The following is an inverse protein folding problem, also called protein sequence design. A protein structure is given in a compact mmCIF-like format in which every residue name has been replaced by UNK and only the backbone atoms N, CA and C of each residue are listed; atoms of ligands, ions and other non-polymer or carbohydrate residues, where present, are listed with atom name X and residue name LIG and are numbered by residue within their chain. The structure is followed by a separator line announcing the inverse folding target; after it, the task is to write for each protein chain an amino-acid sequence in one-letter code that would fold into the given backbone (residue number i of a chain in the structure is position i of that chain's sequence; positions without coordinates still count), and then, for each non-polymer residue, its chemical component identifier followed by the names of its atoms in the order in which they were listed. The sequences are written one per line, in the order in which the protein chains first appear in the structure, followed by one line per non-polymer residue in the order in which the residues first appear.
data_IF_896608327073
#
_entry.id   IF_896608327073
#
_cell.length_a   1.000
_cell.length_b   1.000
_cell.length_c   1.000
_cell.angle_alpha   90.00
_cell.angle_beta   90.00
_cell.angle_gamma   90.00
#
_symmetry.space_group_name_H-M   'P 1'
#
loop_
_entity.id
_entity.type
_entity.pdbx_description
1 polymer ?
#
# COMPACT_ATOMS: atom_id res chain seq x y z
N UNK A 1 9.01 -28.54 -9.16
CA UNK A 1 9.97 -27.87 -10.49
C UNK A 1 10.07 -26.33 -9.84
N UNK A 2 11.08 -25.96 -9.17
CA UNK A 2 10.85 -24.39 -8.98
C UNK A 2 11.59 -23.64 -10.40
N UNK A 3 10.58 -22.60 -10.85
CA UNK A 3 11.27 -21.81 -12.09
C UNK A 3 11.94 -21.06 -12.35
N UNK A 4 12.89 -21.31 -12.57
CA UNK A 4 14.31 -20.28 -12.70
C UNK A 4 14.18 -18.92 -12.32
N UNK A 5 14.41 -18.09 -11.57
CA UNK A 5 14.36 -16.30 -11.80
C UNK A 5 14.94 -15.89 -13.09
N UNK A 6 14.29 -15.78 -13.65
CA UNK A 6 14.52 -14.97 -14.89
C UNK A 6 15.15 -13.17 -14.50
N UNK A 7 15.69 -12.79 -14.67
CA UNK A 7 16.05 -11.18 -14.73
C UNK A 7 15.54 -11.04 -15.62
N UNK A 8 14.77 -9.82 -15.68
CA UNK A 8 14.75 -9.42 -16.94
C UNK A 8 15.49 -8.63 -17.77
N UNK A 9 16.22 -8.85 -19.12
CA UNK A 9 16.79 -8.49 -19.48
C UNK A 9 16.87 -7.06 -19.95
N UNK A 10 17.16 -6.02 -20.59
CA UNK A 10 17.00 -4.72 -21.47
C UNK A 10 16.08 -4.71 -22.38
N UNK A 11 16.18 -5.96 -22.94
CA UNK A 11 15.37 -5.87 -24.54
C UNK A 11 14.04 -6.39 -23.72
N UNK A 12 13.75 -6.57 -22.30
CA UNK A 12 12.68 -7.16 -22.15
C UNK A 12 11.88 -6.14 -21.37
N UNK A 13 13.08 -5.23 -21.03
CA UNK A 13 12.08 -4.46 -20.78
C UNK A 13 11.96 -3.10 -21.43
N UNK A 14 12.67 -3.03 -22.20
CA UNK A 14 12.28 -2.27 -23.43
C UNK A 14 11.21 -2.46 -24.62
N UNK A 15 10.78 -3.99 -24.93
CA UNK A 15 9.83 -4.44 -25.47
C UNK A 15 8.65 -3.92 -24.70
N UNK A 16 8.80 -4.37 -23.42
CA UNK A 16 7.59 -4.19 -22.41
C UNK A 16 7.24 -2.80 -21.83
N UNK A 17 7.81 -1.76 -22.13
CA UNK A 17 7.95 -0.31 -21.97
C UNK A 17 6.46 -0.17 -23.13
N UNK A 18 7.23 -0.65 -24.64
CA UNK A 18 6.83 -0.02 -26.22
C UNK A 18 5.26 -0.73 -25.85
N UNK A 19 5.08 -2.15 -25.23
CA UNK A 19 3.68 -2.56 -25.22
C UNK A 19 2.64 -1.83 -24.19
N UNK A 20 3.35 -1.33 -22.80
CA UNK A 20 2.72 -0.30 -22.07
C UNK A 20 2.24 0.79 -22.70
N UNK A 21 3.35 1.75 -23.57
CA UNK A 21 2.96 2.90 -24.02
C UNK A 21 1.95 2.83 -25.32
N UNK A 22 1.93 1.90 -25.94
CA UNK A 22 0.93 1.19 -27.10
C UNK A 22 -0.38 0.62 -26.86
N UNK A 23 -0.60 0.33 -25.09
CA UNK A 23 -1.43 0.36 -24.87
C UNK A 23 -2.56 1.16 -24.35
N UNK A 24 -1.45 2.12 -23.73
CA UNK A 24 -1.82 3.95 -23.27
C UNK A 24 -1.90 4.53 -24.79
N UNK A 25 -1.97 4.48 -25.44
CA UNK A 25 -2.26 5.46 -26.69
C UNK A 25 -3.44 4.90 -27.60
N UNK A 26 -3.78 3.39 -27.14
CA UNK A 26 -4.80 2.59 -27.93
C UNK A 26 -6.01 2.64 -27.48
N UNK A 27 -5.97 3.36 -25.84
CA UNK A 27 -7.57 3.39 -24.85
C UNK A 27 -8.47 2.16 -24.71
N UNK A 28 -7.81 1.46 -24.52
CA UNK A 28 -8.21 0.16 -24.07
C UNK A 28 -7.61 -0.51 -22.63
N UNK A 29 -7.93 0.27 -21.63
CA UNK A 29 -7.87 -0.38 -20.46
C UNK A 29 -8.49 -1.67 -20.15
N UNK A 30 -7.39 -2.48 -20.47
CA UNK A 30 -8.36 -4.18 -20.09
C UNK A 30 -7.02 -4.51 -18.98
N UNK A 31 -7.50 -3.45 -17.59
CA UNK A 31 -6.93 -3.89 -16.38
C UNK A 31 -7.60 -4.01 -15.26
N UNK A 32 -7.01 -4.44 -14.19
CA UNK A 32 -7.50 -4.97 -12.87
C UNK A 32 -8.31 -2.81 -12.99
N UNK A 33 -9.06 -2.90 -11.87
CA UNK A 33 -9.87 -1.86 -11.62
C UNK A 33 -9.15 -1.17 -10.39
N UNK A 34 -9.40 0.06 -10.90
CA UNK A 34 -9.07 1.09 -10.02
C UNK A 34 -9.20 0.53 -8.17
N UNK A 35 -8.13 0.22 -7.19
CA UNK A 35 -8.82 0.17 -6.19
C UNK A 35 -9.22 1.41 -5.73
N UNK A 36 -10.47 1.40 -5.19
CA UNK A 36 -11.32 2.44 -4.38
C UNK A 36 -10.41 2.75 -2.97
N UNK A 37 -10.39 4.64 -3.13
CA UNK A 37 -10.05 4.45 -1.56
C UNK A 37 -11.25 4.44 -0.83
N UNK A 38 -11.27 3.17 -0.08
CA UNK A 38 -12.24 2.69 1.22
C UNK A 38 -11.29 3.27 2.37
N UNK A 39 -12.27 3.92 2.81
CA UNK A 39 -12.07 4.30 4.47
C UNK A 39 -13.75 4.93 5.08
N UNK A 40 -13.33 4.45 6.17
CA UNK A 40 -14.64 4.32 6.97
C UNK A 40 -14.25 5.13 8.20
N UNK A 41 -15.09 5.93 8.77
CA UNK A 41 -15.00 6.71 10.19
C UNK A 41 -16.05 6.29 10.89
N UNK A 42 -15.54 5.95 12.24
CA UNK A 42 -16.85 5.41 13.47
C UNK A 42 -16.61 6.66 14.14
N UNK A 43 -17.76 7.66 14.46
CA UNK A 43 -17.90 8.77 15.14
C UNK A 43 -17.62 8.21 17.00
N UNK A 44 -16.37 8.91 17.52
CA UNK A 44 -16.37 8.39 18.84
C UNK A 44 -17.94 8.88 19.58
N UNK A 45 -18.49 7.91 20.41
CA UNK A 45 -19.47 7.82 21.39
C UNK A 45 -18.64 8.40 22.45
N UNK A 46 -19.95 9.12 23.72
CA UNK A 46 -19.24 9.39 25.04
C UNK A 46 -18.99 7.86 25.43
N UNK A 47 -17.53 8.47 25.82
CA UNK A 47 -16.88 7.26 26.70
C UNK A 47 -15.91 6.75 25.64
N UNK A 48 -16.26 6.46 24.33
CA UNK A 48 -15.02 6.14 23.35
C UNK A 48 -13.76 6.58 23.28
N UNK A 49 -12.96 6.20 22.21
CA UNK A 49 -11.61 6.31 22.19
C UNK A 49 -11.30 8.51 22.32
N UNK A 50 -10.40 8.84 22.53
CA UNK A 50 -9.92 9.78 22.65
C UNK A 50 -10.03 10.41 20.61
N UNK A 51 -10.03 9.92 20.15
CA UNK A 51 -9.59 10.02 18.54
C UNK A 51 -11.08 8.60 18.00
N UNK A 52 -11.66 9.33 17.02
CA UNK A 52 -12.56 8.66 15.76
C UNK A 52 -12.07 7.21 15.26
N UNK A 53 -12.11 6.00 15.20
CA UNK A 53 -11.58 5.10 14.92
C UNK A 53 -11.99 5.34 13.64
N UNK A 54 -10.67 5.24 12.59
CA UNK A 54 -10.68 5.04 11.28
C UNK A 54 -10.16 4.00 10.74
N UNK A 55 -10.91 3.57 9.85
CA UNK A 55 -10.60 2.13 8.65
C UNK A 55 -10.40 2.48 7.67
N UNK A 56 -8.56 2.50 7.26
CA UNK A 56 -8.35 2.44 5.86
C UNK A 56 -7.92 1.73 5.51
N UNK A 57 -8.21 1.51 4.36
CA UNK A 57 -7.60 0.13 2.81
C UNK A 57 -6.74 1.12 2.16
N UNK A 58 -5.42 0.56 2.58
CA UNK A 58 -4.41 0.85 2.01
C UNK A 58 -4.68 0.18 0.46
N UNK A 59 -4.77 0.87 -0.88
CA UNK A 59 -4.24 0.38 -1.65
C UNK A 59 -2.95 0.32 -2.29
N UNK A 60 -2.87 -0.42 -3.24
CA UNK A 60 -1.88 -0.25 -4.11
C UNK A 60 -0.94 0.49 -4.08
N UNK A 61 0.44 0.51 -3.66
CA UNK A 61 1.31 1.96 -3.70
C UNK A 61 2.79 2.01 -3.74
N UNK A 62 3.53 2.75 -3.60
CA UNK A 62 4.58 2.97 -3.94
C UNK A 62 5.59 4.54 -2.56
N UNK A 63 6.30 3.92 -2.47
CA UNK A 63 7.35 4.91 -1.71
C UNK A 63 8.16 5.24 -2.52
N UNK A 64 9.04 6.51 -2.52
CA UNK A 64 10.19 6.43 -3.34
C UNK A 64 11.72 7.44 -2.72
N UNK A 65 12.49 6.93 -3.20
CA UNK A 65 13.48 7.89 -2.63
C UNK A 65 13.87 9.18 -3.54
N UNK A 66 14.38 10.42 -3.28
CA UNK A 66 14.32 11.23 -4.33
C UNK A 66 15.03 10.74 -5.36
N UNK A 67 16.44 10.06 -5.65
CA UNK A 67 17.07 9.56 -6.90
C UNK A 67 16.42 8.81 -7.69
N UNK A 68 15.77 7.74 -7.13
CA UNK A 68 14.18 6.78 -8.08
C UNK A 68 13.39 7.49 -8.58
N UNK A 69 12.99 8.79 -7.70
CA UNK A 69 12.03 9.55 -8.52
C UNK A 69 12.45 10.22 -9.67
N UNK A 70 13.83 10.98 -9.57
CA UNK A 70 14.28 11.57 -10.98
C UNK A 70 14.83 10.54 -11.57
N UNK A 71 15.07 9.09 -11.63
CA UNK A 71 15.23 8.13 -12.75
C UNK A 71 14.03 7.56 -13.42
N UNK A 72 12.87 8.18 -12.59
CA UNK A 72 11.97 7.64 -13.49
C UNK A 72 11.17 8.62 -14.29
N UNK A 73 10.79 9.98 -13.20
CA UNK A 73 10.35 11.07 -14.05
C UNK A 73 11.13 12.23 -14.64
N UNK A 74 12.81 11.63 -14.48
CA UNK A 74 13.42 12.91 -15.04
C UNK A 74 14.71 13.91 -13.92
N UNK A 75 15.60 14.15 -14.44
CA UNK A 75 16.54 14.93 -13.28
C UNK A 75 15.64 15.91 -12.69
N UNK A 76 15.40 16.40 -11.62
CA UNK A 76 14.64 17.69 -10.74
C UNK A 76 13.57 17.27 -10.15
N UNK A 77 12.92 16.16 -10.65
CA UNK A 77 11.34 15.87 -10.60
C UNK A 77 11.31 15.72 -8.88
N UNK A 78 9.81 16.33 -8.81
CA UNK A 78 9.83 15.96 -7.14
C UNK A 78 8.02 15.39 -7.19
N UNK A 79 7.83 15.09 -5.84
CA UNK A 79 6.43 14.85 -5.84
C UNK A 79 5.39 15.67 -5.61
N UNK A 80 4.14 15.85 -6.70
CA UNK A 80 3.11 17.00 -6.60
C UNK A 80 2.13 16.52 -5.80
N UNK A 81 1.41 17.01 -4.80
CA UNK A 81 0.31 16.57 -3.95
C UNK A 81 -0.67 16.95 -5.13
N UNK A 82 -1.33 15.40 -5.19
CA UNK A 82 -2.63 15.38 -5.19
C UNK A 82 -3.60 15.42 -4.50
N UNK A 83 -3.93 15.06 -3.18
CA UNK A 83 -4.49 14.87 -1.92
C UNK A 83 -4.09 14.88 -0.75
N UNK A 84 -4.01 15.04 0.32
CA UNK A 84 -4.14 14.43 1.94
C UNK A 84 -4.20 12.84 1.97
N UNK A 85 -3.36 12.72 3.04
CA UNK A 85 -3.59 11.65 3.44
C UNK A 85 -4.07 11.79 5.36
N UNK A 86 -4.50 10.64 5.38
CA UNK A 86 -5.10 10.87 6.89
C UNK A 86 -4.45 11.29 8.16
N UNK A 87 -3.52 10.39 7.88
CA UNK A 87 -1.85 10.84 8.87
C UNK A 87 -1.56 11.96 8.24
N UNK A 88 -0.83 13.03 9.17
CA UNK A 88 -0.86 14.44 9.01
C UNK A 88 0.91 14.42 8.50
N UNK A 89 0.79 14.82 7.35
CA UNK A 89 2.07 14.88 6.57
C UNK A 89 2.48 14.39 5.35
N UNK A 90 1.56 12.91 5.25
CA UNK A 90 1.67 12.19 4.22
C UNK A 90 0.54 12.72 2.92
N UNK A 91 0.56 12.45 2.02
CA UNK A 91 0.04 12.53 0.44
C UNK A 91 0.15 11.79 -0.35
N UNK A 92 -0.87 11.87 -1.19
CA UNK A 92 -1.18 10.91 -2.48
C UNK A 92 -0.40 12.02 -3.64
N UNK A 93 0.59 11.86 -4.34
CA UNK A 93 1.14 12.23 -5.13
C UNK A 93 0.27 12.45 -6.43
N UNK A 94 0.39 13.34 -8.04
CA UNK A 94 0.04 12.87 -9.19
C UNK A 94 0.93 12.05 -9.77
N UNK A 95 1.86 11.82 -9.03
CA UNK A 95 2.83 10.64 -9.80
C UNK A 95 2.40 9.26 -9.60
N UNK A 96 2.29 8.48 -11.08
CA UNK A 96 2.04 7.25 -11.51
C UNK A 96 3.15 6.80 -11.65
N UNK A 97 3.36 5.30 -11.25
CA UNK A 97 4.39 3.97 -11.83
C UNK A 97 3.42 3.06 -12.17
N UNK A 98 4.21 2.48 -13.55
CA UNK A 98 3.50 1.12 -13.47
C UNK A 98 4.65 -0.23 -13.53
N UNK A 99 4.10 -1.23 -12.49
CA UNK A 99 4.78 -2.19 -11.90
C UNK A 99 4.91 -3.42 -13.07
N UNK A 100 6.05 -4.04 -13.14
CA UNK A 100 6.22 -5.05 -14.09
C UNK A 100 6.86 -6.56 -13.08
N UNK A 101 5.76 -7.22 -12.91
CA UNK A 101 6.28 -8.84 -12.38
C UNK A 101 6.91 -9.75 -12.77
N UNK A 102 7.30 -10.53 -12.12
CA UNK A 102 8.37 -11.65 -12.95
C UNK A 102 7.62 -12.73 -13.82
N UNK A 103 6.70 -12.63 -14.29
CA UNK A 103 5.83 -13.03 -14.71
C UNK A 103 5.60 -12.54 -16.16
N UNK A 104 6.13 -11.28 -16.58
CA UNK A 104 5.91 -10.21 -17.30
C UNK A 104 4.59 -9.86 -17.54
N UNK A 105 3.38 -9.89 -16.38
CA UNK A 105 2.25 -8.91 -16.15
C UNK A 105 2.68 -7.51 -15.26
N UNK A 106 1.47 -6.55 -15.55
CA UNK A 106 1.74 -5.38 -15.27
C UNK A 106 0.81 -5.07 -14.54
N UNK A 107 0.77 -3.69 -13.41
CA UNK A 107 -0.25 -3.25 -12.93
C UNK A 107 0.09 -1.75 -13.11
N UNK A 108 -0.94 -0.91 -14.23
CA UNK A 108 -0.66 0.14 -14.57
C UNK A 108 -1.41 1.12 -13.50
N UNK A 109 -0.66 2.65 -13.32
CA UNK A 109 -1.65 3.48 -12.17
C UNK A 109 -1.13 3.40 -10.71
N UNK A 110 0.02 2.76 -10.39
CA UNK A 110 0.34 2.65 -8.87
C UNK A 110 0.52 3.89 -8.79
N UNK A 111 0.13 4.52 -7.36
CA UNK A 111 0.15 5.55 -7.12
C UNK A 111 1.64 5.77 -6.15
N UNK A 112 2.79 7.17 -6.37
CA UNK A 112 3.82 7.29 -5.81
C UNK A 112 3.31 7.75 -3.97
N UNK A 113 3.37 7.78 -2.88
CA UNK A 113 2.67 8.19 -1.51
C UNK A 113 4.25 9.49 -1.20
N UNK A 114 3.75 10.26 -0.79
CA UNK A 114 4.82 11.44 0.04
C UNK A 114 4.74 11.82 1.32
N UNK A 115 5.37 11.91 1.99
CA UNK A 115 6.94 12.50 1.60
C UNK A 115 7.95 11.35 0.97
N UNK A 116 8.80 11.59 0.43
CA UNK A 116 10.15 10.42 -0.04
C UNK A 116 10.55 9.29 1.08
N UNK A 117 10.65 8.61 1.13
CA UNK A 117 11.54 7.67 2.01
C UNK A 117 12.73 7.63 2.14
N UNK A 118 13.69 6.90 2.52
CA UNK A 118 14.84 6.52 2.67
C UNK A 118 15.21 5.16 1.65
N UNK A 119 14.41 4.37 1.49
CA UNK A 119 14.25 3.52 0.50
C UNK A 119 13.14 3.47 -0.57
N UNK A 120 12.94 3.08 -1.53
CA UNK A 120 11.67 2.64 -2.41
C UNK A 120 11.38 1.26 -1.44
N UNK A 121 10.03 1.31 -1.62
CA UNK A 121 9.03 0.36 -1.07
C UNK A 121 7.99 0.27 -2.09
N UNK A 122 7.50 -0.77 -2.40
CA UNK A 122 6.15 -1.24 -2.95
C UNK A 122 5.50 -2.17 -1.92
N UNK A 123 3.94 -1.72 -1.66
CA UNK A 123 3.02 -1.89 -0.86
C UNK A 123 1.86 -2.89 -1.93
N UNK A 124 1.57 -4.21 -2.05
CA UNK A 124 0.60 -4.79 -2.81
C UNK A 124 -0.04 -5.31 -1.99
N UNK A 125 -1.50 -6.08 -2.39
CA UNK A 125 -2.26 -7.17 -1.47
C UNK A 125 -1.59 -8.10 -2.07
N UNK A 126 -2.42 -9.56 -1.32
CA UNK A 126 -1.78 -10.57 -2.19
C UNK A 126 -2.16 -11.24 -3.06
N UNK A 127 -3.62 -10.92 -3.85
CA UNK A 127 -3.89 -10.96 -4.95
C UNK A 127 -3.30 -10.32 -6.03
N UNK A 128 -2.37 -9.04 -6.03
CA UNK A 128 -1.35 -8.34 -6.48
C UNK A 128 -0.24 -9.21 -6.64
N UNK A 129 0.12 -9.83 -5.75
CA UNK A 129 1.50 -10.48 -5.52
C UNK A 129 1.03 -12.08 -6.60
N UNK A 130 -0.05 -11.94 -6.38
CA UNK A 130 -0.45 -13.28 -7.50
C UNK A 130 -0.35 -13.41 -8.83
N UNK A 131 -1.10 -12.11 -9.08
CA UNK A 131 -1.19 -11.58 -10.19
C UNK A 131 0.04 -11.78 -11.03
N UNK A 132 0.90 -11.03 -10.39
CA UNK A 132 2.42 -10.54 -10.54
C UNK A 132 3.50 -11.67 -10.54
N UNK A 133 3.29 -12.46 -9.78
CA UNK A 133 4.12 -13.88 -9.74
C UNK A 133 5.04 -13.44 -9.08
N UNK A 134 5.21 -12.87 -7.51
CA UNK A 134 5.56 -12.36 -6.83
C UNK A 134 5.26 -12.89 -5.34
N UNK A 135 6.54 -13.89 -4.79
CA UNK A 135 5.68 -14.03 -3.38
C UNK A 135 6.09 -13.05 -2.46
N UNK A 136 4.76 -12.28 -2.04
CA UNK A 136 4.62 -10.93 -1.22
C UNK A 136 4.85 -11.82 0.40
N UNK A 137 6.07 -11.05 1.20
CA UNK A 137 6.07 -11.73 2.43
C UNK A 137 5.20 -10.43 3.33
N UNK A 138 4.46 -10.43 4.60
CA UNK A 138 3.95 -9.81 5.45
C UNK A 138 5.37 -9.26 6.21
N UNK A 139 5.32 -7.52 5.80
CA UNK A 139 6.03 -6.69 6.69
C UNK A 139 5.35 -5.61 7.46
N UNK A 140 5.95 -5.25 8.01
CA UNK A 140 6.60 -3.79 8.62
C UNK A 140 6.63 -2.46 7.21
N UNK A 141 5.96 -1.23 7.51
CA UNK A 141 6.50 -0.35 6.48
C UNK A 141 8.13 -0.05 6.91
N UNK A 142 8.59 -0.21 5.87
CA UNK A 142 9.95 0.03 5.90
C UNK A 142 11.10 -1.19 6.04
N UNK A 143 10.72 -2.52 6.71
CA UNK A 143 11.33 -3.75 6.16
C UNK A 143 11.68 -4.55 4.86
N UNK A 144 12.93 -4.08 4.60
CA UNK A 144 13.36 -4.21 3.20
C UNK A 144 13.99 -6.10 2.74
N UNK A 145 14.47 -6.12 3.99
CA UNK A 145 15.11 -7.83 4.14
C UNK A 145 14.88 -9.05 4.14
N UNK A 146 14.93 -9.83 2.92
CA UNK A 146 14.64 -10.73 2.48
C UNK A 146 13.26 -10.50 1.46
N UNK A 147 12.97 -9.39 1.30
CA UNK A 147 11.75 -9.22 0.60
C UNK A 147 12.52 -9.52 -1.12
N UNK A 148 11.10 -9.70 -1.73
CA UNK A 148 11.54 -9.81 -3.55
C UNK A 148 11.78 -8.13 -3.77
N UNK A 149 12.40 -8.16 -5.51
CA UNK A 149 12.30 -7.00 -6.18
C UNK A 149 11.27 -6.96 -7.27
N UNK A 150 10.99 -5.88 -8.00
CA UNK A 150 10.23 -5.57 -8.97
C UNK A 150 10.73 -4.46 -9.97
N UNK A 151 9.95 -4.59 -11.43
CA UNK A 151 10.86 -3.10 -12.42
C UNK A 151 9.33 -1.94 -12.30
N UNK A 152 9.89 -0.73 -11.65
CA UNK A 152 8.99 0.14 -12.16
C UNK A 152 8.98 0.91 -13.57
N UNK A 153 7.83 1.18 -13.72
CA UNK A 153 8.29 1.92 -15.14
C UNK A 153 7.57 3.60 -15.00
N UNK A 154 8.49 4.60 -15.17
CA UNK A 154 7.64 5.66 -15.45
C UNK A 154 8.25 6.47 -16.63
N UNK A 155 7.05 7.12 -16.87
CA UNK A 155 7.03 8.40 -18.45
C UNK A 155 8.56 8.82 -18.78
N UNK A 156 9.85 8.55 -17.88
CA UNK A 156 10.94 8.73 -18.27
C UNK A 156 12.24 7.75 -18.22
N UNK A 157 11.39 6.98 -17.45
CA UNK A 157 12.99 5.70 -17.02
C UNK A 157 12.26 4.42 -16.78
N UNK A 158 13.11 3.61 -16.19
CA UNK A 158 12.55 2.59 -15.50
C UNK A 158 13.69 1.81 -14.99
N UNK A 159 13.23 1.66 -13.36
CA UNK A 159 13.99 1.46 -12.64
C UNK A 159 13.19 0.11 -11.44
N UNK A 160 14.45 -1.16 -11.63
CA UNK A 160 14.45 -2.44 -11.09
C UNK A 160 14.86 -2.17 -9.62
N UNK A 161 14.69 -2.35 -8.84
CA UNK A 161 14.68 -2.66 -6.94
C UNK A 161 14.60 -3.77 -7.05
N UNK A 162 15.78 -4.38 -5.90
CA UNK A 162 16.06 -5.40 -5.93
C UNK A 162 15.60 -6.11 -4.70
N UNK A 163 14.53 -4.96 -4.05
CA UNK A 163 14.23 -5.53 -2.42
C UNK A 163 13.30 -4.52 -2.66
N UNK A 164 11.71 -4.50 -1.44
CA UNK A 164 11.53 -3.80 -1.09
C UNK A 164 9.55 -3.64 -1.54
N UNK A 165 9.75 -5.22 -2.24
CA UNK A 165 8.27 -5.45 -2.13
C UNK A 165 7.65 -6.21 -1.16
N UNK A 166 6.57 -5.93 -0.72
CA UNK A 166 6.25 -6.25 0.81
C UNK A 166 4.38 -6.25 0.62
N UNK A 167 3.93 -7.50 1.07
CA UNK A 167 2.12 -6.87 1.58
C UNK A 167 2.31 -6.65 2.87
N UNK A 168 1.73 -5.11 3.15
CA UNK A 168 1.85 -4.71 4.51
C UNK A 168 1.36 -5.59 5.87
N UNK A 169 1.84 -5.47 6.38
CA UNK A 169 1.12 -6.22 7.89
C UNK A 169 0.05 -5.33 8.56
N UNK A 170 -1.31 -5.91 8.57
CA UNK A 170 -2.58 -4.89 9.65
C UNK A 170 -1.72 -4.01 10.55
N UNK A 171 -2.24 -2.79 10.66
CA UNK A 171 -1.94 -2.03 11.97
C UNK A 171 -2.66 -1.06 12.40
N UNK A 172 -2.36 -0.22 13.47
CA UNK A 172 -3.47 0.46 13.57
C UNK A 172 -2.10 1.76 13.92
N UNK A 173 -2.38 2.73 14.06
CA UNK A 173 -1.49 4.23 14.38
C UNK A 173 -2.02 4.53 15.62
N UNK A 174 -1.10 4.72 16.84
CA UNK A 174 -2.19 5.38 17.72
C UNK A 174 -0.87 6.22 18.71
N UNK A 175 -1.44 7.09 18.91
CA UNK A 175 -0.93 8.35 20.01
C UNK A 175 -0.85 7.73 21.42
N UNK A 176 -0.53 8.50 22.33
CA UNK A 176 0.04 7.83 23.45
C UNK A 176 -1.86 8.09 24.51
N UNK A 177 -2.44 8.36 24.35
CA UNK A 177 -3.99 8.91 24.51
C UNK A 177 -4.79 7.48 24.37
N UNK A 178 -4.09 7.56 23.37
CA UNK A 178 -5.70 5.78 22.63
C UNK A 178 -5.04 4.92 22.73
N UNK A 179 -3.34 4.70 23.32
CA UNK A 179 -2.92 3.57 23.85
C UNK A 179 -3.41 3.31 25.36
N UNK A 180 -3.26 4.43 25.97
CA UNK A 180 -3.84 4.38 27.35
C UNK A 180 -5.31 4.21 27.73
N UNK A 181 -5.84 4.89 26.21
CA UNK A 181 -7.38 4.45 26.61
C UNK A 181 -7.52 2.94 26.12
N UNK A 182 -7.14 1.96 24.69
CA UNK A 182 -7.21 0.61 24.89
C UNK A 182 -5.99 -0.03 25.97
N UNK A 183 -5.88 0.66 26.40
CA UNK A 183 -4.04 -0.35 27.46
C UNK A 183 -3.41 -1.51 26.65
N UNK A 184 -2.68 -0.62 25.94
CA UNK A 184 -2.22 -1.32 24.72
C UNK A 184 -0.46 -0.22 25.11
N UNK A 185 0.21 -1.44 24.21
CA UNK A 185 1.53 -0.95 24.08
C UNK A 185 1.83 -1.05 22.87
N UNK A 186 3.15 -0.54 22.20
CA UNK A 186 3.85 -0.47 20.89
C UNK A 186 4.24 -1.65 20.46
N UNK A 187 3.52 -2.21 19.54
CA UNK A 187 3.98 -3.89 19.28
C UNK A 187 3.00 -5.03 19.61
N UNK A 188 1.77 -4.35 20.36
CA UNK A 188 0.82 -5.59 20.95
C UNK A 188 0.47 -5.43 19.27
N UNK A 189 -0.30 -6.89 19.45
CA UNK A 189 -0.90 -7.19 18.85
C UNK A 189 -2.94 -7.12 19.20
N UNK A 190 -4.01 -6.28 18.43
CA UNK A 190 -4.85 -6.28 18.68
C UNK A 190 -5.82 -6.65 17.63
N UNK A 191 -7.33 -6.78 17.49
CA UNK A 191 -8.56 -7.32 16.50
C UNK A 191 -8.93 -6.70 16.60
N UNK A 192 -9.36 -6.45 14.90
CA UNK A 192 -10.55 -5.54 13.98
C UNK A 192 -11.81 -6.30 14.14
N UNK A 193 -12.68 -6.20 14.67
CA UNK A 193 -13.65 -6.52 14.48
C UNK A 193 -14.94 -5.69 13.61
N UNK A 194 -15.56 -6.72 12.72
CA UNK A 194 -16.29 -5.78 11.69
C UNK A 194 -17.26 -6.36 11.66
N UNK A 195 -18.60 -6.17 11.88
CA UNK A 195 -19.83 -6.11 11.50
C UNK A 195 -20.49 -6.08 10.62
N UNK A 196 -21.73 -6.64 9.58
CA UNK A 196 -21.99 -6.24 8.07
C UNK A 196 -22.01 -7.59 7.71
N UNK A 197 -22.77 -7.51 6.43
CA UNK A 197 -22.88 -8.96 4.99
C UNK A 197 -22.26 -9.71 5.73
N UNK A 198 -20.96 -8.73 5.06
CA UNK A 198 -19.40 -9.72 5.08
C UNK A 198 -18.68 -9.49 6.63
N UNK A 199 -19.34 -9.84 7.74
CA UNK A 199 -18.96 -9.40 8.72
C UNK A 199 -17.73 -10.32 8.92
N UNK A 200 -16.41 -10.38 9.79
CA UNK A 200 -15.56 -10.78 10.09
C UNK A 200 -14.07 -10.33 11.56
N UNK A 201 -13.92 -10.84 11.93
CA UNK A 201 -12.74 -10.14 13.04
C UNK A 201 -11.47 -10.55 12.31
N UNK A 202 -10.58 -9.66 12.21
CA UNK A 202 -8.88 -9.81 12.01
C UNK A 202 -8.05 -9.65 13.13
N UNK A 203 -7.61 -10.74 13.42
CA UNK A 203 -6.72 -10.92 14.42
C UNK A 203 -5.27 -10.22 14.09
N UNK A 204 -4.77 -10.25 14.87
CA UNK A 204 -2.60 -9.61 14.55
C UNK A 204 -2.91 -8.14 13.85
N UNK A 205 -3.95 -7.09 14.76
CA UNK A 205 -3.91 -5.95 13.99
C UNK A 205 -2.46 -5.13 14.90
N UNK A 206 -1.45 -4.83 14.37
CA UNK A 206 0.11 -4.73 14.78
C UNK A 206 -0.15 -2.78 15.84
N UNK A 207 0.01 -2.75 16.85
CA UNK A 207 -0.14 -1.64 17.66
C UNK A 207 1.11 -0.54 17.09
N UNK A 208 1.08 0.57 16.44
CA UNK A 208 1.91 1.08 16.03
C UNK A 208 1.92 2.79 16.71
N UNK A 209 2.81 2.94 17.67
CA UNK A 209 2.86 4.31 18.19
C UNK A 209 4.07 5.12 17.37
N UNK A 210 3.35 6.22 17.37
CA UNK A 210 4.31 8.10 17.12
C UNK A 210 2.96 8.50 17.54
N UNK A 211 4.19 10.01 17.84
CA UNK A 211 3.78 10.71 19.14
C UNK A 211 2.55 11.90 18.19
N UNK A 212 3.00 12.00 16.37
CA UNK A 212 1.95 13.00 15.69
C UNK A 212 0.96 12.07 14.88
N UNK A 213 0.77 10.97 15.25
CA UNK A 213 -0.85 9.85 14.53
C UNK A 213 -1.92 10.64 15.26
N UNK A 214 -3.20 10.45 14.68
CA UNK A 214 -4.44 9.89 15.00
C UNK A 214 -4.65 8.32 14.60
N UNK A 215 -5.57 8.08 15.11
CA UNK A 215 -6.28 6.85 15.06
C UNK A 215 -6.96 6.60 13.84
N UNK A 216 -6.00 5.24 13.53
CA UNK A 216 -5.97 4.80 12.14
C UNK A 216 -5.82 3.04 11.86
N UNK A 217 -6.66 2.60 11.71
CA UNK A 217 -6.50 1.08 11.35
C UNK A 217 -6.21 0.78 9.96
N UNK A 218 -4.90 0.46 9.34
CA UNK A 218 -4.80 0.06 8.28
C UNK A 218 -4.89 -1.48 7.69
N UNK A 219 -5.57 -1.72 7.21
CA UNK A 219 -5.75 -3.21 6.15
C UNK A 219 -5.50 -3.19 4.67
N UNK A 220 -5.19 -3.88 4.21
CA UNK A 220 -4.90 -3.85 2.73
C UNK A 220 -7.00 -4.27 1.93
N UNK A 221 -6.35 -4.38 0.26
CA UNK A 221 -7.38 -4.19 -0.40
C UNK A 221 -8.35 -5.51 -0.82
N UNK A 222 -7.31 -6.48 -0.25
CA UNK A 222 -8.13 -8.09 0.03
C UNK A 222 -8.78 -8.26 1.18
N UNK A 223 -8.06 -7.75 2.19
CA UNK A 223 -9.09 -7.77 3.51
C UNK A 223 -10.36 -6.80 3.76
N UNK A 224 -10.39 -5.59 2.67
CA UNK A 224 -11.14 -4.48 2.62
C UNK A 224 -12.24 -4.88 1.83
N UNK A 225 -12.09 -5.76 0.72
CA UNK A 225 -13.02 -6.12 -0.19
C UNK A 225 -13.60 -8.01 0.63
N UNK A 226 -12.86 -8.93 1.07
CA UNK A 226 -13.11 -9.89 2.30
C UNK A 226 -14.19 -9.80 3.29
N UNK A 227 -14.41 -8.39 3.98
CA UNK A 227 -15.24 -7.82 5.06
C UNK A 227 -16.13 -6.84 4.36
N UNK A 228 -16.38 -6.76 3.22
CA UNK A 228 -17.35 -5.53 2.75
C UNK A 228 -17.67 -4.28 3.51
N UNK A 229 -16.23 -3.17 3.69
CA UNK A 229 -16.28 -2.25 4.34
C UNK A 229 -16.66 -1.44 4.37
N UNK A 230 -17.25 -0.68 2.64
CA UNK A 230 -18.20 -0.05 2.84
C UNK A 230 -19.47 0.01 3.32
N UNK A 231 -19.96 -1.54 3.61
CA UNK A 231 -21.50 -1.91 4.05
C UNK A 231 -21.31 -2.63 5.65
N UNK A 232 -20.00 -1.86 6.33
CA UNK A 232 -19.76 -2.45 7.43
C UNK A 232 -21.08 -1.69 8.57
N UNK A 233 -21.71 -2.20 9.26
CA UNK A 233 -22.57 -1.49 9.69
C UNK A 233 -22.13 -1.38 11.75
N UNK A 234 -21.17 -1.67 11.73
CA UNK A 234 -20.45 -1.16 12.94
C UNK A 234 -18.92 -2.38 12.94
N UNK A 235 -18.28 -1.56 13.48
CA UNK A 235 -16.75 -1.20 13.34
C UNK A 235 -15.77 -0.86 15.28
N UNK A 236 -15.39 -1.92 15.36
CA UNK A 236 -14.52 -1.97 16.98
C UNK A 236 -13.09 -2.53 17.05
N UNK A 237 -12.35 -1.77 17.25
CA UNK A 237 -11.22 -2.17 17.47
C UNK A 237 -11.17 -2.86 19.22
N UNK A 238 -10.79 -4.27 19.26
CA UNK A 238 -10.15 -4.85 20.52
C UNK A 238 -9.29 -5.57 20.76
N UNK A 239 -8.77 -5.42 22.14
CA UNK A 239 -7.98 -5.86 22.36
C UNK A 239 -7.49 -7.11 22.52
#
# INVERSE_FOLDING_TARGET
MLAKEGKLDRKDVERLVREVLHQRAGGTSSGIPPTRDQQVQIPSAAGGPPHPLVVNVSARHVHVTPEHLEVLFGPGAKLTKFKDLYQQGEFASEQLVTLVGPRQRIIPDVRILGPHRKYTQVELSYTDGVYLGIDLPLRSGGEHEGTPGITLLGPRGALTIPRGVIRAQRHVHMSREDMDYYNVKDGDDMKLRIEGPCGVTFDGVKVRYHPNVILEVHIDTDEGNACDLESATKIELVK
#
